data_IF_596134135307
#
_entry.id   IF_596134135307
#
_cell.length_a   1.000
_cell.length_b   1.000
_cell.length_c   1.000
_cell.angle_alpha   90.00
_cell.angle_beta   90.00
_cell.angle_gamma   90.00
#
_symmetry.space_group_name_H-M   'P 1'
#
loop_
_entity.id
_entity.type
_entity.pdbx_description
1 polymer ?
#
# COMPACT_ATOMS: atom_id res chain seq x y z
N UNK A 1 9.52 -3.88 -27.73
CA UNK A 1 9.30 -3.81 -27.40
C UNK A 1 8.87 -3.47 -26.24
N UNK A 2 8.42 -3.42 -26.49
CA UNK A 2 7.89 -2.84 -25.59
C UNK A 2 6.94 -3.28 -24.58
N UNK A 3 7.08 -3.49 -24.59
CA UNK A 3 6.13 -3.26 -24.13
C UNK A 3 5.90 -2.57 -23.26
N UNK A 4 5.31 -1.59 -23.46
CA UNK A 4 5.01 -0.49 -22.85
C UNK A 4 4.07 -0.70 -22.14
N UNK A 5 4.39 -2.08 -21.40
CA UNK A 5 3.60 -2.33 -20.50
C UNK A 5 3.59 -1.61 -19.60
N UNK A 6 2.51 -1.26 -18.36
CA UNK A 6 2.14 -0.78 -17.27
C UNK A 6 1.79 -1.38 -16.27
N UNK A 7 1.95 -2.87 -16.19
CA UNK A 7 2.01 -3.41 -15.51
C UNK A 7 3.52 -3.59 -14.47
N UNK A 8 3.64 -3.61 -12.91
CA UNK A 8 4.69 -3.75 -12.19
C UNK A 8 4.35 -5.40 -11.49
N UNK A 9 5.52 -5.51 -11.13
CA UNK A 9 6.20 -6.57 -10.49
C UNK A 9 5.58 -6.68 -8.90
N UNK A 10 5.27 -7.17 -8.33
CA UNK A 10 4.34 -7.17 -7.17
C UNK A 10 6.01 -6.69 -6.11
N UNK A 11 6.95 -6.75 -6.51
CA UNK A 11 8.28 -6.24 -5.56
C UNK A 11 7.84 -4.71 -5.64
N UNK A 12 7.39 -4.39 -6.35
CA UNK A 12 6.89 -2.56 -6.44
C UNK A 12 5.88 -2.51 -5.60
N UNK A 13 5.35 -2.97 -5.03
CA UNK A 13 4.09 -3.24 -4.07
C UNK A 13 4.32 -2.48 -2.97
N UNK A 14 5.45 -1.96 -2.60
CA UNK A 14 5.92 -1.94 -1.18
C UNK A 14 5.88 -0.08 -1.67
N UNK A 15 6.43 0.30 -3.16
CA UNK A 15 6.48 1.42 -3.02
C UNK A 15 4.87 2.47 -3.28
N UNK A 16 4.30 1.60 -3.13
CA UNK A 16 2.60 2.31 -3.56
C UNK A 16 1.71 1.80 -1.87
N UNK A 17 2.25 1.22 -1.24
CA UNK A 17 1.21 0.67 0.56
C UNK A 17 2.18 1.10 1.37
N UNK A 18 3.75 1.25 1.05
CA UNK A 18 4.41 1.35 2.48
C UNK A 18 4.89 2.44 2.89
N UNK A 19 4.09 3.63 2.12
CA UNK A 19 4.08 4.97 2.31
C UNK A 19 3.93 5.79 3.72
N UNK A 20 4.32 6.81 4.12
CA UNK A 20 4.02 7.73 5.24
C UNK A 20 3.79 9.52 4.60
N UNK A 21 2.69 9.80 5.25
CA UNK A 21 3.01 11.36 5.42
C UNK A 21 2.97 11.90 6.69
N UNK A 22 3.64 13.23 6.49
CA UNK A 22 4.28 14.10 8.02
C UNK A 22 4.39 15.15 7.12
N UNK A 23 3.95 16.27 8.35
CA UNK A 23 4.80 17.35 8.16
C UNK A 23 5.82 17.75 8.47
N UNK A 24 6.88 18.71 7.63
CA UNK A 24 7.83 18.77 8.01
C UNK A 24 7.86 19.88 8.95
N UNK A 25 9.00 19.33 10.26
CA UNK A 25 8.74 20.21 11.17
C UNK A 25 8.97 21.80 11.10
N UNK A 26 9.95 22.11 10.54
CA UNK A 26 10.11 23.45 10.43
C UNK A 26 9.57 24.41 9.29
N UNK A 27 9.03 23.75 8.05
CA UNK A 27 8.37 24.50 6.94
C UNK A 27 7.03 24.27 7.23
N UNK A 28 6.55 23.07 7.85
CA UNK A 28 5.40 22.34 8.19
C UNK A 28 4.28 21.92 6.75
N UNK A 29 5.46 21.74 6.00
CA UNK A 29 4.73 21.11 4.52
C UNK A 29 4.32 20.31 4.76
N UNK A 30 3.46 19.45 3.93
CA UNK A 30 3.29 17.79 3.58
C UNK A 30 4.36 17.43 2.87
N UNK A 31 4.58 16.00 3.45
CA UNK A 31 5.85 15.41 2.84
C UNK A 31 5.35 13.54 2.56
N UNK A 32 5.71 13.15 1.66
CA UNK A 32 5.62 11.72 0.96
C UNK A 32 6.68 10.92 1.37
N UNK A 33 6.67 9.95 2.20
CA UNK A 33 8.03 8.57 1.66
C UNK A 33 8.07 7.64 2.84
N UNK A 34 8.85 6.93 2.81
CA UNK A 34 9.10 6.02 3.52
C UNK A 34 9.31 6.13 4.65
N UNK A 35 10.83 6.89 5.37
CA UNK A 35 11.22 7.00 6.45
C UNK A 35 11.11 8.46 6.53
N UNK A 36 10.09 9.15 7.62
CA UNK A 36 9.63 10.09 7.78
C UNK A 36 10.87 9.97 9.05
N UNK A 37 11.83 11.86 8.87
CA UNK A 37 12.66 12.20 10.05
C UNK A 37 12.33 12.21 11.48
N UNK A 38 13.15 11.68 12.19
CA UNK A 38 13.11 12.44 13.79
C UNK A 38 12.49 13.95 13.76
N UNK A 39 11.21 14.42 14.14
CA UNK A 39 10.86 15.52 14.83
C UNK A 39 9.70 15.65 13.36
N UNK A 40 9.62 14.46 12.51
CA UNK A 40 8.51 14.65 11.83
C UNK A 40 7.02 14.70 12.41
N UNK A 41 6.16 15.49 12.05
CA UNK A 41 5.10 15.94 12.90
C UNK A 41 3.61 15.72 12.04
N UNK A 42 2.70 14.95 12.95
CA UNK A 42 2.09 14.22 12.32
C UNK A 42 2.20 13.26 11.42
N UNK A 43 2.91 12.74 11.45
CA UNK A 43 3.22 11.33 10.80
C UNK A 43 1.99 10.14 10.51
N UNK A 44 1.96 9.33 9.81
CA UNK A 44 0.90 8.40 9.74
C UNK A 44 1.49 7.60 8.42
N UNK A 45 0.43 6.94 8.47
CA UNK A 45 0.66 5.75 7.18
C UNK A 45 -0.62 6.50 5.91
N UNK A 46 0.07 6.65 4.32
CA UNK A 46 -0.37 7.19 3.40
C UNK A 46 -1.98 6.08 3.10
N UNK A 47 -2.97 6.56 3.33
CA UNK A 47 -4.07 5.48 2.31
C UNK A 47 -3.45 5.31 1.11
N UNK A 48 -4.22 4.61 0.71
CA UNK A 48 -4.38 3.73 -0.82
C UNK A 48 -5.41 2.91 -1.19
N UNK A 49 -6.17 3.08 -2.65
CA UNK A 49 -7.08 2.19 -2.80
C UNK A 49 -6.50 1.02 -3.17
N UNK A 50 -7.26 0.22 -2.99
CA UNK A 50 -6.62 -1.41 -3.40
C UNK A 50 -7.74 -2.37 -4.06
N UNK A 51 -7.47 -2.99 -4.76
CA UNK A 51 -8.19 -3.91 -5.13
C UNK A 51 -7.24 -5.58 -5.18
N UNK A 52 -8.06 -6.22 -4.45
CA UNK A 52 -7.38 -7.25 -4.58
C UNK A 52 -7.83 -8.62 -4.33
N UNK A 53 -7.71 -10.11 -4.11
CA UNK A 53 -8.33 -11.21 -4.06
C UNK A 53 -7.59 -11.78 -2.65
N UNK A 54 -8.66 -11.81 -2.05
CA UNK A 54 -8.31 -12.91 -0.48
C UNK A 54 -8.12 -14.31 -0.85
N UNK A 55 -7.11 -14.88 0.10
CA UNK A 55 -7.20 -16.39 -0.37
C UNK A 55 -8.44 -17.71 -0.42
N UNK A 56 -9.35 -17.09 0.18
CA UNK A 56 -10.52 -17.79 -0.23
C UNK A 56 -11.38 -17.39 -1.73
N UNK A 57 -10.45 -16.42 -2.48
CA UNK A 57 -11.33 -16.36 -3.55
C UNK A 57 -12.44 -15.72 -3.82
N UNK A 58 -12.18 -14.54 -2.62
CA UNK A 58 -13.30 -13.24 -2.27
C UNK A 58 -12.39 -12.18 -3.32
N UNK A 59 -13.48 -11.51 -3.69
CA UNK A 59 -13.05 -10.22 -4.36
C UNK A 59 -12.60 -9.26 -3.21
N UNK A 60 -11.92 -8.38 -3.26
CA UNK A 60 -12.12 -6.74 -2.05
C UNK A 60 -11.50 -5.75 -2.94
N UNK A 61 -12.29 -4.33 -2.12
CA UNK A 61 -11.67 -3.44 -2.66
C UNK A 61 -12.13 -1.68 -2.01
N UNK A 62 -11.37 -1.41 -1.58
CA UNK A 62 -11.82 0.35 -0.83
C UNK A 62 -10.17 0.50 -0.44
N UNK A 63 -10.32 1.50 0.46
CA UNK A 63 -9.26 2.52 0.60
C UNK A 63 -8.89 1.91 2.03
N UNK A 64 -7.57 1.50 2.38
CA UNK A 64 -7.22 1.25 3.54
C UNK A 64 -5.68 1.73 3.62
N UNK A 65 -4.79 1.10 4.96
CA UNK A 65 -3.67 1.42 4.92
C UNK A 65 -2.92 0.31 5.52
N UNK A 66 -1.41 -0.10 4.92
CA UNK A 66 -0.82 -0.87 5.69
C UNK A 66 -0.81 -0.76 7.27
N UNK A 67 -1.22 -1.90 7.87
CA UNK A 67 -0.82 -1.63 9.01
C UNK A 67 0.22 -2.75 10.40
N UNK A 68 0.53 -3.99 8.59
CA UNK A 68 1.88 -4.81 8.63
C UNK A 68 2.18 -5.36 8.14
N UNK A 69 2.96 -6.30 7.42
CA UNK A 69 3.91 -6.72 7.09
C UNK A 69 4.62 -8.09 7.21
N UNK A 70 4.31 -9.01 6.63
CA UNK A 70 4.98 -10.25 6.88
C UNK A 70 6.18 -10.71 5.41
N UNK A 71 6.98 -10.13 5.17
CA UNK A 71 7.76 -10.17 3.95
C UNK A 71 8.14 -11.32 3.52
N UNK A 72 8.89 -12.24 4.48
CA UNK A 72 9.06 -13.43 4.47
C UNK A 72 7.91 -14.42 3.48
N UNK A 73 6.38 -14.25 4.28
CA UNK A 73 5.20 -15.05 3.33
C UNK A 73 5.04 -13.89 2.38
N UNK A 74 5.37 -12.69 1.71
CA UNK A 74 4.64 -11.93 1.36
C UNK A 74 2.95 -11.05 1.36
N UNK A 75 2.81 -11.12 2.62
CA UNK A 75 1.53 -10.58 3.16
C UNK A 75 1.64 -9.64 3.02
N UNK A 76 0.66 -8.57 3.83
CA UNK A 76 0.69 -7.43 4.17
C UNK A 76 -0.41 -7.55 4.66
N UNK A 77 -0.97 -6.87 5.86
CA UNK A 77 -1.97 -6.03 6.75
C UNK A 77 -2.73 -5.11 6.44
N UNK A 78 -3.90 -5.09 5.66
CA UNK A 78 -4.25 -3.70 5.78
C UNK A 78 -5.53 -3.28 6.21
N UNK A 79 -5.56 -2.42 6.73
CA UNK A 79 -7.11 -1.94 7.46
C UNK A 79 -7.81 -1.41 6.55
N UNK A 80 -9.24 -1.50 6.53
CA UNK A 80 -10.15 -0.28 5.35
C UNK A 80 -10.47 0.94 6.18
N UNK A 81 -10.01 1.97 5.69
CA UNK A 81 -10.24 3.34 6.79
C UNK A 81 -11.63 3.19 6.90
N UNK A 82 -12.92 3.45 6.25
CA UNK A 82 -14.23 3.34 6.52
C UNK A 82 -14.46 2.32 7.97
N UNK A 83 -14.07 1.33 7.28
CA UNK A 83 -14.73 0.07 8.48
C UNK A 83 -13.92 -0.23 9.62
N UNK A 84 -12.73 0.07 9.27
CA UNK A 84 -11.56 -0.19 10.63
C UNK A 84 -11.38 -1.91 10.75
N UNK A 85 -11.89 -2.34 9.52
CA UNK A 85 -11.75 -3.96 9.48
C UNK A 85 -10.72 -4.45 8.95
N UNK A 86 -9.35 -5.32 9.30
CA UNK A 86 -8.15 -5.76 8.91
C UNK A 86 -8.50 -6.68 8.04
N UNK A 87 -7.16 -7.28 7.10
CA UNK A 87 -7.57 -8.37 6.55
C UNK A 87 -5.62 -8.65 6.09
N UNK A 88 -5.66 -10.25 6.10
CA UNK A 88 -3.88 -10.09 5.45
C UNK A 88 -4.24 -10.63 4.04
N UNK A 89 -3.34 -10.18 2.96
CA UNK A 89 -3.67 -9.83 1.87
C UNK A 89 -2.16 -10.64 1.41
N UNK A 90 -1.73 -11.42 0.28
CA UNK A 90 -1.03 -11.70 -0.66
C UNK A 90 -0.37 -10.92 -1.07
N UNK A 91 0.49 -10.67 -1.45
CA UNK A 91 1.18 -9.38 -2.72
C UNK A 91 0.90 -9.98 -3.81
N UNK A 92 0.87 -11.42 -3.98
CA UNK A 92 0.29 -12.07 -5.21
C UNK A 92 -0.99 -12.26 -5.79
N UNK A 93 -1.72 -11.62 -4.76
CA UNK A 93 -3.15 -11.52 -5.01
C UNK A 93 -3.49 -9.95 -5.47
N UNK A 94 -2.81 -8.95 -5.46
CA UNK A 94 -3.17 -7.71 -5.29
C UNK A 94 -3.27 -7.32 -7.11
N UNK A 95 -4.21 -7.04 -7.31
CA UNK A 95 -4.58 -6.45 -8.45
C UNK A 95 -4.33 -5.20 -9.02
N UNK A 96 -4.63 -4.11 -7.97
CA UNK A 96 -4.69 -2.55 -8.17
C UNK A 96 -4.48 -1.54 -7.19
N UNK A 97 -3.33 -0.78 -7.41
CA UNK A 97 -3.02 -0.25 -6.23
C UNK A 97 -3.37 1.43 -6.79
N UNK A 98 -4.33 2.03 -6.46
CA UNK A 98 -3.80 3.74 -6.30
C UNK A 98 -4.19 3.75 -8.19
N UNK A 99 -4.96 2.78 -9.07
CA UNK A 99 -5.36 2.83 -10.71
C UNK A 99 -4.04 2.13 -11.07
N UNK A 100 -2.78 1.91 -10.39
CA UNK A 100 -1.62 1.07 -11.08
C UNK A 100 -2.40 -0.53 -10.72
N UNK A 101 -1.85 -1.19 -12.26
CA UNK A 101 -2.24 -2.72 -12.04
C UNK A 101 -0.84 -3.55 -11.83
N UNK A 102 -0.85 -4.57 -11.44
CA UNK A 102 -0.08 -5.61 -11.10
C UNK A 102 -0.04 -6.73 -11.51
N UNK A 103 1.13 -6.86 -11.96
CA UNK A 103 0.96 -8.13 -12.97
C UNK A 103 1.21 -8.97 -11.95
N UNK A 104 0.43 -10.59 -11.44
CA UNK A 104 0.67 -11.43 -10.45
C UNK A 104 0.73 -12.87 -10.86
N UNK A 105 1.49 -13.08 -12.14
CA UNK A 105 2.19 -13.78 -13.33
C UNK A 105 3.10 -13.85 -13.10
#
# INVERSE_FOLDING_TARGET
MPSSQPTLSYTRIRDYAERFEWLDPVSKERRVGFNPPEGALNRRRLPFHLRAITEDGRAIEGTVICVGVNAPLRMRQVQFVESGETRWVSDLLIIEIDGVRFNVH
#
